data_IF_014891947182
#
_entry.id   IF_014891947182
#
_cell.length_a   1.000
_cell.length_b   1.000
_cell.length_c   1.000
_cell.angle_alpha   90.00
_cell.angle_beta   90.00
_cell.angle_gamma   90.00
#
_symmetry.space_group_name_H-M   'P 1'
#
loop_
_entity.id
_entity.type
_entity.pdbx_description
1 polymer ?
#
# COMPACT_ATOMS: atom_id res chain seq x y z
N UNK A 1 28.60 21.66 19.83
CA UNK A 1 28.47 21.28 18.05
C UNK A 1 28.71 22.32 17.31
N UNK A 2 29.71 23.01 16.71
CA UNK A 2 29.87 23.74 16.29
C UNK A 2 29.15 23.89 14.74
N UNK A 3 28.68 24.50 13.77
CA UNK A 3 28.30 24.57 12.69
C UNK A 3 29.32 24.11 11.48
N UNK A 4 30.47 24.28 11.67
CA UNK A 4 31.78 24.40 10.83
C UNK A 4 32.27 22.27 11.66
N UNK A 5 32.20 21.54 12.33
CA UNK A 5 31.90 20.25 12.23
C UNK A 5 31.17 19.74 12.18
N UNK A 6 29.63 20.09 11.68
CA UNK A 6 28.73 19.68 11.17
C UNK A 6 28.62 19.79 9.43
N UNK A 7 29.20 20.96 9.12
CA UNK A 7 29.65 21.15 7.75
C UNK A 7 30.51 20.04 7.26
N UNK A 8 31.83 19.41 7.97
CA UNK A 8 32.85 18.97 7.77
C UNK A 8 32.15 17.52 7.99
N UNK A 9 31.45 17.00 8.81
CA UNK A 9 31.24 15.75 9.08
C UNK A 9 29.90 14.96 7.49
N UNK A 10 29.36 16.49 7.15
CA UNK A 10 28.22 16.44 5.81
C UNK A 10 29.46 15.93 4.70
N UNK A 11 30.66 16.87 4.80
CA UNK A 11 31.27 16.49 3.07
C UNK A 11 31.86 15.21 3.43
N UNK A 12 32.20 14.75 4.62
CA UNK A 12 33.40 12.85 4.56
C UNK A 12 32.00 12.36 3.94
N UNK A 13 30.63 12.38 4.61
CA UNK A 13 29.82 11.58 4.40
C UNK A 13 29.18 10.94 2.98
N UNK A 14 29.51 12.41 2.18
CA UNK A 14 28.87 12.44 0.79
C UNK A 14 29.99 11.85 0.04
N UNK A 15 31.24 12.16 0.29
CA UNK A 15 32.80 11.10 -0.05
C UNK A 15 32.73 10.53 -0.23
N UNK A 16 32.03 9.52 0.51
CA UNK A 16 32.50 7.95 1.20
C UNK A 16 32.17 7.17 0.26
N UNK A 17 32.43 6.36 -0.60
CA UNK A 17 31.96 5.23 -1.96
C UNK A 17 31.13 4.67 -0.59
N UNK A 18 31.08 3.96 0.61
CA UNK A 18 30.37 3.38 1.51
C UNK A 18 29.11 3.65 1.86
N UNK A 19 29.32 5.35 1.99
CA UNK A 19 27.81 5.75 2.13
C UNK A 19 26.86 5.85 0.95
N UNK A 20 27.29 5.61 -0.10
CA UNK A 20 26.47 6.00 -0.99
C UNK A 20 25.05 4.91 -0.73
N UNK A 21 23.88 5.92 -0.75
CA UNK A 21 22.25 4.97 -0.62
C UNK A 21 22.59 4.29 -1.76
N UNK A 22 21.86 2.69 -1.84
CA UNK A 22 21.81 1.88 -2.28
C UNK A 22 20.33 1.74 -2.88
N UNK A 23 19.70 2.78 -3.89
CA UNK A 23 18.98 3.28 -4.49
C UNK A 23 18.17 2.21 -5.51
N UNK A 24 19.12 1.14 -5.83
CA UNK A 24 18.75 -0.18 -6.56
C UNK A 24 17.77 -1.11 -6.36
N UNK A 25 17.65 -0.98 -4.86
CA UNK A 25 16.51 -2.20 -4.14
C UNK A 25 15.40 -1.87 -3.70
N UNK A 26 14.46 -0.96 -5.29
CA UNK A 26 12.72 -1.16 -5.04
C UNK A 26 12.26 -2.19 -4.56
N UNK A 27 12.39 -2.72 -3.10
CA UNK A 27 11.72 -4.22 -2.30
C UNK A 27 10.55 -3.87 -2.50
N UNK A 28 9.52 -4.32 -3.29
CA UNK A 28 7.97 -4.38 -3.36
C UNK A 28 7.36 -4.72 -4.20
N UNK A 29 6.04 -5.39 -4.35
CA UNK A 29 5.01 -5.83 -5.17
C UNK A 29 4.78 -4.27 -6.17
N UNK A 30 4.81 -4.80 -7.17
CA UNK A 30 4.71 -3.50 -8.55
C UNK A 30 3.37 -2.64 -8.04
N UNK A 31 3.48 -1.38 -8.14
CA UNK A 31 2.13 -1.03 -8.04
C UNK A 31 1.30 -1.21 -8.87
N UNK A 32 0.05 -1.74 -8.49
CA UNK A 32 -0.98 -1.98 -9.30
C UNK A 32 -1.67 -0.48 -9.92
N UNK A 33 -1.75 -0.16 -11.19
CA UNK A 33 -1.88 0.71 -11.96
C UNK A 33 -3.65 1.45 -11.43
N UNK A 34 -4.41 0.39 -10.89
CA UNK A 34 -6.26 0.29 -10.25
C UNK A 34 -5.94 -0.63 -8.99
N UNK A 35 -5.88 0.39 -7.91
CA UNK A 35 -5.85 -0.20 -6.63
C UNK A 35 -7.14 -0.21 -6.20
N UNK A 36 -7.38 -1.31 -5.04
CA UNK A 36 -8.51 -1.08 -4.76
C UNK A 36 -8.69 -0.10 -4.18
N UNK A 37 -10.46 0.73 -3.84
CA UNK A 37 -9.97 1.82 -2.96
C UNK A 37 -10.50 1.46 -1.95
N UNK A 38 -9.73 1.50 -0.81
CA UNK A 38 -10.66 1.50 0.83
C UNK A 38 -11.67 2.58 1.41
N UNK A 39 -12.96 2.12 1.37
CA UNK A 39 -14.06 3.38 1.91
C UNK A 39 -14.64 2.91 2.72
N UNK A 40 -15.20 3.54 3.73
CA UNK A 40 -16.08 3.77 5.07
C UNK A 40 -17.14 3.02 4.51
N UNK A 41 -18.23 1.97 4.52
CA UNK A 41 -19.85 1.71 3.72
C UNK A 41 -20.44 0.95 4.57
N UNK A 42 -21.94 1.60 5.43
CA UNK A 42 -22.10 0.99 5.91
C UNK A 42 -23.38 0.47 4.94
N UNK A 43 -23.77 -1.15 5.22
CA UNK A 43 -24.07 -1.90 4.60
C UNK A 43 -25.40 -2.43 5.90
N UNK A 44 -26.80 -3.19 5.15
CA UNK A 44 -27.13 -3.76 5.94
C UNK A 44 -27.14 -5.47 6.75
N UNK A 45 -27.01 -5.55 7.76
CA UNK A 45 -26.00 -6.26 9.00
C UNK A 45 -26.89 -8.09 8.02
N UNK A 46 -27.57 -7.97 7.56
CA UNK A 46 -27.82 -9.34 6.38
C UNK A 46 -27.36 -9.65 5.51
N UNK A 47 -27.23 -8.80 4.50
CA UNK A 47 -26.28 -8.35 3.61
C UNK A 47 -24.79 -9.23 4.19
N UNK A 48 -24.23 -8.36 5.06
CA UNK A 48 -22.69 -8.39 5.84
C UNK A 48 -22.85 -9.92 6.28
N UNK A 49 -23.68 -10.55 7.01
CA UNK A 49 -23.66 -11.83 7.62
C UNK A 49 -24.12 -12.65 6.58
N UNK A 50 -24.58 -12.51 5.40
CA UNK A 50 -24.71 -13.55 4.34
C UNK A 50 -23.34 -13.70 3.60
N UNK A 51 -23.05 -12.79 3.10
CA UNK A 51 -21.80 -12.89 2.49
C UNK A 51 -20.37 -13.39 3.98
N UNK A 52 -20.81 -12.90 5.04
CA UNK A 52 -19.53 -13.86 5.65
C UNK A 52 -19.98 -15.12 6.17
N UNK A 53 -21.04 -16.18 5.99
CA UNK A 53 -21.36 -17.17 6.10
C UNK A 53 -20.84 -18.27 5.17
N UNK A 54 -20.51 -17.19 3.61
CA UNK A 54 -19.48 -18.25 3.03
C UNK A 54 -18.41 -18.39 3.19
N UNK A 55 -17.59 -18.18 4.63
CA UNK A 55 -16.24 -18.13 4.91
C UNK A 55 -15.02 -17.38 4.37
N UNK A 56 -14.06 -17.94 3.70
CA UNK A 56 -12.72 -17.18 3.12
C UNK A 56 -12.94 -16.16 2.07
N UNK A 57 -12.54 -15.39 2.06
CA UNK A 57 -12.73 -14.75 0.32
C UNK A 57 -14.22 -14.10 0.46
N UNK A 58 -15.20 -14.26 1.89
CA UNK A 58 -16.62 -13.22 1.31
C UNK A 58 -16.45 -11.98 0.72
N UNK A 59 -15.48 -11.12 1.37
CA UNK A 59 -15.17 -9.87 0.54
C UNK A 59 -14.84 -9.42 -0.60
N UNK A 60 -14.03 -10.92 -1.39
CA UNK A 60 -14.25 -10.95 -2.79
C UNK A 60 -15.45 -10.87 -3.60
N UNK A 61 -16.11 -12.51 -2.83
CA UNK A 61 -17.62 -12.64 -3.62
C UNK A 61 -17.99 -11.31 -3.69
N UNK A 62 -18.36 -10.52 -2.19
CA UNK A 62 -19.17 -9.28 -2.43
C UNK A 62 -18.80 -8.42 -3.19
N UNK A 63 -17.25 -7.94 -3.90
CA UNK A 63 -16.76 -7.12 -4.40
C UNK A 63 -17.14 -7.83 -6.08
N UNK A 64 -17.07 -8.99 -6.32
CA UNK A 64 -18.10 -9.58 -7.58
C UNK A 64 -19.22 -9.44 -7.80
N UNK A 65 -20.24 -9.61 -6.74
CA UNK A 65 -21.38 -9.27 -7.08
C UNK A 65 -21.61 -8.00 -6.88
N UNK A 66 -20.92 -6.55 -6.54
CA UNK A 66 -20.95 -5.34 -6.90
C UNK A 66 -20.43 -5.09 -7.99
N UNK A 67 -19.35 -5.71 -8.71
CA UNK A 67 -19.02 -5.12 -9.94
C UNK A 67 -20.11 -5.67 -11.30
N UNK A 68 -20.68 -6.89 -11.18
CA UNK A 68 -22.10 -7.40 -11.94
C UNK A 68 -22.86 -6.89 -11.64
N UNK A 69 -23.79 -5.97 -10.59
CA UNK A 69 -24.33 -4.77 -10.28
C UNK A 69 -24.36 -3.71 -10.66
N UNK A 70 -23.41 -3.33 -11.55
CA UNK A 70 -22.77 -2.48 -11.84
C UNK A 70 -22.31 -2.32 -13.15
N UNK A 71 -22.49 -3.24 -13.75
CA UNK A 71 -21.92 -3.73 -15.74
C UNK A 71 -20.97 -3.76 -15.48
N UNK A 72 -19.46 -3.91 -14.87
CA UNK A 72 -18.66 -4.00 -14.84
C UNK A 72 -17.87 -5.37 -15.20
N UNK A 73 -18.32 -6.16 -15.37
CA UNK A 73 -17.77 -7.61 -15.66
C UNK A 73 -17.52 -8.02 -17.31
#
# INVERSE_FOLDING_TARGET
MTVEEDAAITAAARTDPDAQPNLAAKRGRPRSEQPKVAILLRLDPDIVESFKKSGSGWQTRMNAALRKAADLD
#
